data_IF_200497766271
#
_entry.id   IF_200497766271
#
_cell.length_a   1.000
_cell.length_b   1.000
_cell.length_c   1.000
_cell.angle_alpha   90.00
_cell.angle_beta   90.00
_cell.angle_gamma   90.00
#
_symmetry.space_group_name_H-M   'P 1'
#
loop_
_entity.id
_entity.type
_entity.pdbx_description
1 polymer ?
#
# COMPACT_ATOMS: atom_id res chain seq x y z
N UNK A 1 30.08 -48.11 18.68
CA UNK A 1 30.17 -47.70 17.66
C UNK A 1 28.28 -47.72 17.50
N UNK A 2 28.26 -46.17 17.11
CA UNK A 2 26.94 -45.72 16.96
C UNK A 2 26.88 -44.66 16.15
N UNK A 3 26.56 -44.99 15.05
CA UNK A 3 26.45 -43.86 14.39
C UNK A 3 24.87 -43.47 14.23
N UNK A 4 24.74 -42.28 14.92
CA UNK A 4 23.27 -41.59 15.08
C UNK A 4 23.43 -40.86 13.59
N UNK A 5 22.12 -41.14 12.50
CA UNK A 5 22.11 -40.55 11.06
C UNK A 5 21.38 -39.19 11.71
N UNK A 6 22.16 -37.90 11.63
CA UNK A 6 21.08 -36.99 11.48
C UNK A 6 20.69 -36.51 9.70
N UNK A 7 18.82 -36.99 10.03
CA UNK A 7 18.70 -36.78 8.93
C UNK A 7 18.53 -34.80 8.98
N UNK A 8 19.19 -34.09 8.17
CA UNK A 8 19.10 -32.77 7.73
C UNK A 8 17.89 -32.76 6.91
N UNK A 9 16.44 -32.38 7.25
CA UNK A 9 15.13 -32.60 7.00
C UNK A 9 15.42 -31.00 6.02
N UNK A 10 15.65 -30.82 5.14
CA UNK A 10 15.91 -29.87 3.95
C UNK A 10 13.83 -29.53 3.49
N UNK A 11 13.46 -28.88 4.29
CA UNK A 11 12.41 -28.18 3.81
C UNK A 11 12.36 -27.26 3.28
N UNK A 12 12.19 -27.60 1.40
CA UNK A 12 12.22 -26.55 0.42
C UNK A 12 10.83 -25.85 1.12
N UNK A 13 11.47 -24.53 1.36
CA UNK A 13 10.85 -23.43 1.42
C UNK A 13 9.38 -23.63 0.54
N UNK A 14 7.99 -23.66 0.76
CA UNK A 14 7.31 -23.50 -0.99
C UNK A 14 7.06 -22.10 -0.91
N UNK A 15 7.33 -22.22 -2.16
CA UNK A 15 7.00 -20.30 -3.19
C UNK A 15 6.36 -19.97 -2.60
N UNK A 16 6.23 -18.42 -2.24
CA UNK A 16 5.44 -17.51 -1.58
C UNK A 16 3.89 -17.22 -2.35
N UNK A 17 2.57 -17.76 -1.78
CA UNK A 17 1.54 -17.40 -3.36
C UNK A 17 1.54 -16.15 -2.80
N UNK A 18 1.66 -15.07 -3.67
CA UNK A 18 0.97 -13.72 -3.71
C UNK A 18 -0.40 -14.01 -4.49
N UNK A 19 -0.98 -12.68 -3.44
CA UNK A 19 -2.46 -12.42 -4.42
C UNK A 19 -1.66 -11.87 -5.81
N UNK A 20 -2.44 -12.18 -6.64
CA UNK A 20 -2.24 -11.47 -8.19
C UNK A 20 -2.98 -9.78 -7.92
N UNK A 21 -3.95 -9.45 -7.20
CA UNK A 21 -4.54 -8.40 -7.16
C UNK A 21 -4.54 -8.10 -5.85
N UNK A 22 -4.08 -6.44 -5.55
CA UNK A 22 -4.97 -5.79 -4.16
C UNK A 22 -5.25 -4.48 -4.81
N UNK A 23 -6.99 -4.38 -4.76
CA UNK A 23 -7.71 -3.64 -4.87
C UNK A 23 -7.89 -2.36 -4.25
N UNK A 24 -8.10 -1.62 -3.92
CA UNK A 24 -8.13 -0.13 -2.79
C UNK A 24 -9.26 0.21 -3.59
N UNK A 25 -10.58 0.31 -2.93
CA UNK A 25 -11.52 0.78 -3.23
C UNK A 25 -12.44 2.15 -2.38
N UNK A 26 -12.78 3.27 -2.57
CA UNK A 26 -13.03 3.92 -1.74
C UNK A 26 -14.60 4.18 -2.14
N UNK A 27 -15.21 4.27 -0.46
CA UNK A 27 -16.98 3.99 -0.34
C UNK A 27 -17.45 5.06 -1.13
N UNK A 28 -18.74 4.31 -1.35
CA UNK A 28 -19.62 4.82 -2.27
C UNK A 28 -19.87 6.85 -1.74
N UNK A 29 -20.72 7.48 -2.10
CA UNK A 29 -21.08 8.88 -1.52
C UNK A 29 -21.84 8.61 -0.42
N UNK A 30 -21.34 9.67 0.45
CA UNK A 30 -22.08 9.63 1.77
C UNK A 30 -22.45 10.83 2.29
N UNK A 31 -23.85 10.71 3.19
CA UNK A 31 -24.16 12.26 3.29
C UNK A 31 -23.52 12.95 3.76
N UNK A 32 -22.06 12.94 4.35
CA UNK A 32 -21.21 13.64 4.23
C UNK A 32 -20.33 14.08 3.43
N UNK A 33 -20.39 13.58 1.82
CA UNK A 33 -19.98 14.34 1.11
C UNK A 33 -20.87 14.87 0.42
N UNK A 34 -22.29 15.36 0.40
CA UNK A 34 -22.91 15.78 0.14
C UNK A 34 -22.77 17.38 0.96
N UNK A 35 -23.11 17.41 2.41
CA UNK A 35 -23.59 18.45 3.59
C UNK A 35 -22.23 17.99 4.38
N UNK A 36 -21.49 18.57 4.13
CA UNK A 36 -20.60 18.38 5.74
C UNK A 36 -21.37 18.88 7.01
N UNK A 37 -22.14 19.31 7.21
CA UNK A 37 -23.05 19.64 8.11
C UNK A 37 -23.60 18.36 8.96
N UNK A 38 -23.49 17.09 8.15
CA UNK A 38 -23.66 15.67 8.59
C UNK A 38 -22.57 15.39 9.69
N UNK A 39 -21.56 16.05 9.86
CA UNK A 39 -20.33 15.71 10.63
C UNK A 39 -20.32 16.44 12.19
N UNK A 40 -21.60 17.46 12.04
CA UNK A 40 -21.57 17.99 13.55
C UNK A 40 -23.15 17.61 14.04
N UNK A 41 -23.54 16.65 13.48
CA UNK A 41 -24.64 15.84 14.38
C UNK A 41 -24.86 14.44 14.31
N UNK A 42 -24.42 14.10 13.03
CA UNK A 42 -23.80 12.38 13.24
C UNK A 42 -22.20 12.02 13.42
N UNK A 43 -21.86 11.02 13.98
CA UNK A 43 -20.59 10.45 14.53
C UNK A 43 -20.06 10.38 12.84
N UNK A 44 -19.00 10.54 12.64
CA UNK A 44 -18.17 9.81 11.80
C UNK A 44 -18.17 8.51 11.42
N UNK A 45 -18.15 7.44 12.01
CA UNK A 45 -18.15 5.78 11.96
C UNK A 45 -19.79 5.80 11.41
N UNK A 46 -20.66 6.76 11.50
CA UNK A 46 -22.12 6.08 11.50
C UNK A 46 -22.70 6.73 10.34
N UNK A 47 -21.93 7.97 9.62
CA UNK A 47 -22.28 8.71 8.26
C UNK A 47 -22.89 7.49 7.50
N UNK A 48 -23.99 7.54 7.01
CA UNK A 48 -24.65 6.19 5.90
C UNK A 48 -24.27 6.84 4.37
N UNK A 49 -24.15 6.33 3.67
CA UNK A 49 -24.70 6.15 1.94
C UNK A 49 -25.42 7.05 1.86
N UNK A 50 -25.43 7.61 0.71
CA UNK A 50 -27.04 8.62 0.21
C UNK A 50 -27.85 6.93 -1.00
N UNK A 51 -28.85 7.15 -1.27
CA UNK A 51 -29.00 6.17 -2.32
C UNK A 51 -28.68 6.57 -3.96
N UNK A 52 -27.94 8.00 -4.13
CA UNK A 52 -26.55 7.64 -5.30
C UNK A 52 -25.55 6.86 -4.74
N UNK A 53 -24.86 6.72 -3.62
CA UNK A 53 -23.57 5.88 -3.51
C UNK A 53 -24.34 4.59 -3.07
N UNK A 54 -25.25 4.15 -2.78
CA UNK A 54 -25.81 2.91 -2.89
C UNK A 54 -26.18 2.33 -4.74
N UNK A 55 -26.06 3.20 -5.51
CA UNK A 55 -26.19 2.87 -6.86
C UNK A 55 -24.63 2.89 -7.71
N UNK A 56 -24.14 3.39 -6.70
CA UNK A 56 -22.54 3.76 -6.93
C UNK A 56 -21.82 2.36 -6.85
N UNK A 57 -21.83 1.93 -5.67
CA UNK A 57 -21.46 0.71 -5.11
C UNK A 57 -21.50 -0.69 -6.35
N UNK A 58 -23.05 -0.23 -6.57
CA UNK A 58 -23.27 -1.46 -7.02
C UNK A 58 -22.74 -1.51 -8.62
N UNK A 59 -22.65 -0.61 -9.22
CA UNK A 59 -22.24 -0.21 -10.31
C UNK A 59 -20.41 -0.57 -10.34
N UNK A 60 -19.80 0.06 -9.02
CA UNK A 60 -19.11 -0.83 -9.22
C UNK A 60 -18.12 -1.88 -9.08
N UNK A 61 -19.28 -2.59 -8.41
CA UNK A 61 -19.40 -4.40 -7.95
C UNK A 61 -19.24 -5.24 -9.76
N UNK A 62 -19.46 -4.79 -10.50
CA UNK A 62 -20.31 -5.23 -11.72
C UNK A 62 -19.19 -5.01 -12.40
N UNK A 63 -18.42 -3.62 -12.12
CA UNK A 63 -17.03 -3.65 -13.08
C UNK A 63 -15.71 -4.69 -12.18
N UNK A 64 -16.23 -4.40 -11.29
CA UNK A 64 -14.77 -5.13 -10.38
C UNK A 64 -15.18 -6.99 -10.63
N UNK A 65 -16.10 -7.00 -11.10
CA UNK A 65 -16.33 -8.57 -11.42
C UNK A 65 -15.89 -8.21 -12.89
N UNK A 66 -16.17 -7.68 -13.97
CA UNK A 66 -15.67 -7.45 -15.04
C UNK A 66 -14.08 -7.29 -15.08
N UNK A 67 -13.60 -6.48 -14.59
CA UNK A 67 -12.53 -6.50 -14.57
C UNK A 67 -11.29 -7.60 -13.82
N UNK A 68 -11.95 -8.28 -12.76
CA UNK A 68 -11.42 -9.69 -12.57
C UNK A 68 -11.53 -10.42 -13.36
N UNK A 69 -13.01 -10.69 -14.37
CA UNK A 69 -13.10 -11.99 -14.67
C UNK A 69 -12.72 -11.74 -16.30
N UNK A 70 -12.21 -10.44 -16.90
CA UNK A 70 -11.58 -10.78 -18.16
C UNK A 70 -9.87 -10.51 -18.03
N UNK A 71 -9.18 -10.36 -16.64
CA UNK A 71 -7.63 -9.87 -16.40
C UNK A 71 -6.90 -11.35 -16.31
N UNK A 72 -7.99 -12.31 -15.57
CA UNK A 72 -7.94 -13.81 -15.49
C UNK A 72 -7.70 -14.84 -16.24
N UNK A 73 -5.95 -15.03 -16.43
CA UNK A 73 -5.54 -15.82 -17.62
C UNK A 73 -6.09 -17.83 -16.96
N UNK A 74 -6.69 -17.82 -15.96
CA UNK A 74 -7.39 -18.75 -15.11
C UNK A 74 -8.78 -18.38 -15.03
N UNK A 75 -10.01 -19.40 -15.36
CA UNK A 75 -11.25 -19.72 -14.68
C UNK A 75 -11.60 -18.99 -13.68
N UNK A 76 -10.86 -19.95 -12.91
CA UNK A 76 -10.74 -19.80 -11.09
C UNK A 76 -10.08 -18.96 -10.76
N UNK A 77 -10.76 -17.58 -10.32
CA UNK A 77 -10.36 -16.60 -9.43
C UNK A 77 -11.10 -16.50 -8.39
N UNK A 78 -10.82 -16.06 -7.12
CA UNK A 78 -11.20 -15.94 -5.73
C UNK A 78 -11.06 -14.17 -4.90
N UNK A 79 -11.78 -14.10 -4.18
CA UNK A 79 -11.67 -12.73 -3.51
C UNK A 79 -11.57 -12.90 -1.96
N UNK A 80 -11.24 -12.08 -1.28
CA UNK A 80 -11.00 -12.25 -0.08
C UNK A 80 -11.40 -10.31 0.12
N UNK A 81 -11.99 -9.74 1.21
CA UNK A 81 -12.40 -8.52 1.57
C UNK A 81 -12.02 -7.98 2.89
N UNK A 82 -11.56 -6.98 2.54
CA UNK A 82 -10.81 -6.03 4.16
C UNK A 82 -11.72 -4.67 4.23
N UNK A 83 -12.47 -4.41 5.13
CA UNK A 83 -13.59 -3.35 4.90
C UNK A 83 -13.48 -2.59 6.68
N UNK A 84 -13.08 -1.15 5.89
CA UNK A 84 -13.09 -0.24 7.42
C UNK A 84 -14.33 -0.74 8.32
N UNK A 85 -14.53 -0.38 9.71
CA UNK A 85 -15.61 -0.39 10.24
C UNK A 85 -17.11 0.23 9.95
N UNK A 86 -16.61 1.48 8.97
CA UNK A 86 -17.32 2.61 9.13
C UNK A 86 -18.81 2.36 8.48
N UNK A 87 -19.98 2.60 8.93
CA UNK A 87 -21.42 2.18 8.22
C UNK A 87 -21.17 2.52 6.95
N UNK A 88 -20.94 3.37 6.16
CA UNK A 88 -20.52 3.85 4.48
C UNK A 88 -19.62 2.63 3.86
N UNK A 89 -18.46 2.26 4.43
CA UNK A 89 -17.94 1.38 3.94
C UNK A 89 -18.53 -0.06 3.80
N UNK A 90 -19.02 -0.68 5.18
CA UNK A 90 -19.71 -1.90 4.95
C UNK A 90 -20.96 -1.88 4.11
N UNK A 91 -21.99 -0.54 3.98
CA UNK A 91 -23.04 -0.43 3.36
C UNK A 91 -22.70 -0.63 1.97
N UNK A 92 -21.02 0.09 1.27
CA UNK A 92 -20.76 -0.39 -0.05
C UNK A 92 -19.89 -1.48 -0.51
N UNK A 93 -19.37 -2.50 0.62
CA UNK A 93 -19.03 -3.52 0.39
C UNK A 93 -20.59 -4.54 0.24
N UNK A 94 -21.32 -4.11 0.74
CA UNK A 94 -22.87 -5.04 1.53
C UNK A 94 -23.17 -4.91 -0.54
N UNK A 95 -23.09 -3.51 -1.12
CA UNK A 95 -23.75 -3.54 -2.61
C UNK A 95 -22.37 -4.38 -3.72
N UNK A 96 -21.73 -4.02 -3.43
CA UNK A 96 -20.31 -4.77 -4.21
C UNK A 96 -20.47 -5.82 -4.17
N UNK A 97 -20.94 -6.81 -3.13
CA UNK A 97 -20.63 -8.47 -2.56
C UNK A 97 -21.98 -9.12 -3.88
N UNK A 98 -23.41 -8.13 -4.05
CA UNK A 98 -24.27 -8.37 -5.20
C UNK A 98 -23.79 -8.62 -6.45
N UNK A 99 -22.87 -8.34 -6.32
CA UNK A 99 -22.11 -8.57 -8.19
C UNK A 99 -21.31 -10.64 -8.28
N UNK A 100 -21.19 -10.55 -6.91
CA UNK A 100 -20.59 -11.67 -6.74
C UNK A 100 -21.52 -12.95 -6.20
N UNK A 101 -20.61 -14.46 -6.67
CA UNK A 101 -21.45 -15.82 -6.28
C UNK A 101 -20.84 -16.00 -4.75
N UNK A 102 -21.65 -16.12 -3.97
CA UNK A 102 -20.65 -17.08 -2.82
C UNK A 102 -19.69 -17.73 -2.77
N UNK A 103 -19.49 -18.70 -3.70
CA UNK A 103 -18.35 -19.34 -4.17
C UNK A 103 -17.24 -18.89 -4.85
N UNK A 104 -17.29 -17.55 -5.02
CA UNK A 104 -16.20 -16.83 -5.59
C UNK A 104 -15.15 -15.96 -3.92
N UNK A 105 -16.49 -15.76 -3.26
CA UNK A 105 -15.68 -15.16 -2.36
C UNK A 105 -15.41 -15.92 -0.80
N UNK A 106 -14.02 -16.02 -0.64
CA UNK A 106 -13.01 -16.86 0.94
C UNK A 106 -13.45 -16.27 2.06
N UNK A 107 -13.54 -14.98 1.67
CA UNK A 107 -13.79 -14.36 3.41
C UNK A 107 -13.93 -12.70 3.23
N UNK A 108 -14.70 -12.24 4.67
CA UNK A 108 -14.44 -10.97 4.29
C UNK A 108 -13.95 -10.54 6.17
N UNK A 109 -12.97 -9.50 6.21
CA UNK A 109 -12.69 -9.18 7.47
C UNK A 109 -12.89 -7.52 7.77
N UNK A 110 -13.79 -6.95 9.14
CA UNK A 110 -13.00 -5.94 9.50
C UNK A 110 -12.12 -5.34 9.92
N UNK A 111 -11.47 -4.68 9.74
CA UNK A 111 -10.34 -3.99 9.61
C UNK A 111 -10.08 -2.45 10.30
N UNK A 112 -9.67 -2.17 11.84
CA UNK A 112 -10.15 -1.02 12.06
C UNK A 112 -8.71 -0.03 11.74
N UNK A 113 -7.42 -0.65 11.25
CA UNK A 113 -6.71 0.15 10.89
C UNK A 113 -6.93 0.84 9.79
N UNK A 114 -7.75 0.25 8.70
CA UNK A 114 -8.17 1.12 7.24
C UNK A 114 -9.29 1.88 7.77
N UNK A 115 -9.76 2.74 8.36
CA UNK A 115 -10.64 3.52 8.45
C UNK A 115 -10.17 4.80 8.19
N UNK A 116 -10.86 5.90 8.03
CA UNK A 116 -10.30 7.04 7.57
C UNK A 116 -9.70 7.69 8.95
N UNK A 117 -8.97 9.05 8.12
CA UNK A 117 -8.17 10.04 9.49
C UNK A 117 -9.46 10.04 9.78
N UNK A 118 -8.76 10.57 11.27
CA UNK A 118 -9.92 11.17 12.80
C UNK A 118 -10.14 12.74 12.91
N UNK A 119 -10.84 13.13 12.64
CA UNK A 119 -11.02 15.05 12.44
C UNK A 119 -11.63 15.23 13.73
N UNK A 120 -11.35 14.84 14.71
CA UNK A 120 -12.11 14.91 16.32
C UNK A 120 -13.41 14.19 16.07
N UNK A 121 -14.16 14.82 16.94
CA UNK A 121 -15.01 14.19 17.29
C UNK A 121 -16.48 14.54 16.43
N UNK A 122 -17.01 16.10 16.77
CA UNK A 122 -17.76 16.63 15.92
C UNK A 122 -17.12 18.01 15.23
N UNK A 123 -17.73 18.17 14.26
CA UNK A 123 -16.70 19.21 13.18
C UNK A 123 -17.75 20.09 13.20
N UNK A 124 -17.28 21.25 14.04
CA UNK A 124 -18.09 22.41 13.86
C UNK A 124 -17.47 23.33 12.84
N UNK A 125 -18.44 23.95 12.16
CA UNK A 125 -18.26 24.57 10.93
C UNK A 125 -17.41 25.50 10.82
N UNK A 126 -17.86 26.74 11.92
CA UNK A 126 -16.76 27.76 12.02
C UNK A 126 -15.49 27.40 12.34
N UNK A 127 -14.75 26.28 13.00
CA UNK A 127 -13.44 25.27 13.10
C UNK A 127 -13.18 24.98 12.36
N UNK A 128 -14.07 24.06 11.17
CA UNK A 128 -13.30 23.70 10.32
C UNK A 128 -12.93 24.29 9.12
N UNK A 129 -13.19 26.02 8.97
CA UNK A 129 -12.71 26.67 7.83
C UNK A 129 -11.13 27.22 8.34
N UNK A 130 -11.14 27.10 9.58
CA UNK A 130 -9.72 27.93 9.59
C UNK A 130 -9.16 26.66 10.03
N UNK A 131 -9.83 25.89 10.15
CA UNK A 131 -8.93 24.28 10.45
C UNK A 131 -8.11 24.23 8.94
N UNK A 132 -8.87 24.18 7.98
CA UNK A 132 -8.89 23.82 6.69
C UNK A 132 -7.38 24.73 6.08
N UNK A 133 -7.75 26.21 6.44
CA UNK A 133 -6.88 27.08 6.19
C UNK A 133 -5.62 27.20 6.40
N UNK A 134 -5.31 26.53 7.70
CA UNK A 134 -4.07 26.15 8.73
C UNK A 134 -3.45 25.28 7.99
N UNK A 135 -4.41 24.01 7.40
CA UNK A 135 -3.67 22.52 7.01
C UNK A 135 -2.88 23.26 5.61
N UNK A 136 -3.54 23.79 5.23
CA UNK A 136 -3.22 24.17 3.66
C UNK A 136 -1.91 25.03 3.71
N UNK A 137 -1.71 25.19 4.70
CA UNK A 137 -0.22 26.66 5.09
C UNK A 137 0.52 25.23 5.10
N UNK A 138 0.51 24.49 6.77
CA UNK A 138 1.15 23.57 6.97
C UNK A 138 1.44 22.53 6.71
N UNK A 139 0.49 22.03 5.14
CA UNK A 139 1.15 20.52 4.70
C UNK A 139 0.33 19.73 5.00
N UNK A 140 0.00 18.91 4.64
CA UNK A 140 -1.34 17.45 4.53
C UNK A 140 -1.03 16.26 5.10
N UNK A 141 0.21 15.89 5.54
CA UNK A 141 0.88 15.23 6.15
C UNK A 141 1.41 14.88 7.04
N UNK A 142 1.66 15.92 7.70
CA UNK A 142 2.45 16.22 9.08
C UNK A 142 0.68 17.20 9.99
N UNK A 143 -0.04 17.90 9.48
CA UNK A 143 -1.24 18.84 9.86
C UNK A 143 -1.72 17.56 10.87
N UNK A 144 -1.83 17.95 12.04
CA UNK A 144 -2.42 17.30 13.13
C UNK A 144 -3.98 17.86 13.33
N UNK A 145 -5.09 17.26 13.37
CA UNK A 145 -6.60 17.78 13.40
C UNK A 145 -6.55 17.60 15.15
N UNK A 146 -7.19 19.06 16.14
CA UNK A 146 -7.32 19.16 17.05
C UNK A 146 -8.27 17.48 17.47
N UNK A 147 -8.01 16.94 18.68
CA UNK A 147 -8.78 15.31 19.12
C UNK A 147 -8.85 14.49 17.95
N UNK A 148 -8.13 14.81 16.82
CA UNK A 148 -7.82 13.51 15.58
C UNK A 148 -6.38 13.32 15.24
N UNK A 149 -6.30 12.88 13.66
CA UNK A 149 -5.26 12.19 13.65
C UNK A 149 -4.73 13.19 12.81
N UNK A 150 -3.03 12.83 12.65
CA UNK A 150 -2.60 13.61 11.27
C UNK A 150 -2.25 12.12 10.10
N UNK A 151 -2.30 12.48 8.89
CA UNK A 151 -1.74 11.62 7.75
C UNK A 151 -0.66 10.55 8.31
N UNK A 152 0.21 11.33 9.33
CA UNK A 152 1.90 10.45 9.51
C UNK A 152 0.71 9.07 10.88
N UNK A 153 0.06 10.04 11.91
CA UNK A 153 -0.81 8.61 12.41
C UNK A 153 -1.39 7.66 11.91
N UNK A 154 -2.10 7.99 10.87
CA UNK A 154 -2.44 7.52 9.69
C UNK A 154 -1.65 5.87 9.14
N UNK A 155 -0.64 6.95 8.73
CA UNK A 155 0.65 6.11 7.99
C UNK A 155 1.03 5.00 8.94
N UNK A 156 1.36 4.80 10.49
CA UNK A 156 1.59 3.87 11.48
C UNK A 156 0.55 3.33 11.33
N UNK A 157 -0.54 3.27 11.74
CA UNK A 157 -1.64 2.33 11.61
C UNK A 157 -1.71 1.66 10.63
N UNK A 158 -1.90 2.49 8.97
CA UNK A 158 -1.66 1.70 7.55
C UNK A 158 -0.44 0.71 7.41
N UNK A 159 1.05 0.96 8.10
CA UNK A 159 1.98 0.16 7.93
C UNK A 159 1.62 -0.65 9.24
N UNK A 160 1.47 -0.54 10.23
CA UNK A 160 0.60 -1.87 10.99
C UNK A 160 -0.28 -3.34 10.59
N UNK A 161 -1.08 -2.32 10.03
CA UNK A 161 -1.59 -3.34 9.05
C UNK A 161 -0.84 -4.03 7.56
N UNK A 162 -0.17 -3.76 7.37
CA UNK A 162 0.54 -4.04 6.13
C UNK A 162 1.29 -5.45 6.65
N UNK A 163 1.79 -5.10 7.56
CA UNK A 163 2.46 -6.38 8.41
C UNK A 163 1.86 -7.75 8.67
N UNK A 164 0.11 -6.88 9.05
CA UNK A 164 -0.47 -7.97 9.56
C UNK A 164 -0.75 -8.98 8.49
N UNK A 165 -1.05 -8.33 7.30
CA UNK A 165 -1.64 -9.18 5.49
C UNK A 165 -0.35 -9.40 5.00
N UNK A 166 0.80 -9.73 5.32
CA UNK A 166 1.96 -10.36 4.50
C UNK A 166 2.24 -10.96 5.82
N UNK A 167 2.13 -11.46 6.77
CA UNK A 167 1.67 -12.50 7.56
C UNK A 167 1.20 -13.38 6.85
N UNK A 168 -0.06 -12.84 7.04
CA UNK A 168 -1.66 -13.38 6.52
C UNK A 168 -0.72 -13.99 5.23
N UNK A 169 -0.55 -13.77 3.99
CA UNK A 169 -0.47 -14.16 2.94
C UNK A 169 1.06 -15.30 3.11
N UNK A 170 1.93 -14.58 4.37
CA UNK A 170 2.88 -15.78 3.96
C UNK A 170 2.84 -17.34 4.79
N UNK A 171 1.68 -17.17 5.44
CA UNK A 171 1.21 -18.41 6.66
C UNK A 171 -0.07 -19.12 5.62
N UNK A 172 -0.35 -18.52 4.13
CA UNK A 172 -1.86 -18.84 3.50
C UNK A 172 -2.82 -18.76 4.51
N UNK A 173 -2.85 -17.95 5.66
CA UNK A 173 -4.48 -17.51 6.35
C UNK A 173 -5.48 -17.39 5.45
N UNK A 174 -5.29 -17.33 4.30
CA UNK A 174 -6.02 -16.92 3.60
C UNK A 174 -7.13 -18.07 2.76
N UNK A 175 -6.36 -19.33 3.38
CA UNK A 175 -6.86 -20.35 2.69
C UNK A 175 -6.93 -20.68 1.32
N UNK A 176 -5.95 -19.81 0.57
CA UNK A 176 -6.09 -20.06 -0.94
C UNK A 176 -5.76 -21.39 -1.85
N UNK A 177 -6.18 -21.73 -2.92
CA UNK A 177 -5.45 -22.74 -3.17
C UNK A 177 -4.35 -22.33 -4.58
N UNK A 178 -3.24 -22.61 -4.77
CA UNK A 178 -2.13 -22.15 -5.79
C UNK A 178 -2.91 -22.40 -7.17
N UNK A 179 -4.24 -22.84 -7.79
CA UNK A 179 -4.70 -23.38 -9.13
C UNK A 179 -5.53 -21.93 -8.84
N UNK A 180 -5.95 -21.03 -8.24
CA UNK A 180 -6.83 -19.80 -8.40
C UNK A 180 -5.79 -18.54 -7.69
N UNK A 181 -6.40 -17.65 -9.05
CA UNK A 181 -5.49 -16.13 -8.32
C UNK A 181 -6.89 -15.70 -7.61
N UNK A 182 -6.12 -15.02 -6.44
CA UNK A 182 -6.55 -14.36 -5.54
C UNK A 182 -6.51 -13.12 -5.63
N UNK A 183 -7.53 -12.22 -5.37
CA UNK A 183 -7.70 -10.82 -5.37
C UNK A 183 -8.09 -10.17 -4.11
N UNK A 184 -7.21 -9.70 -3.59
CA UNK A 184 -7.45 -8.75 -2.33
C UNK A 184 -8.49 -7.11 -2.80
N UNK A 185 -9.34 -7.16 -2.08
CA UNK A 185 -10.29 -6.16 -2.14
C UNK A 185 -10.61 -5.27 -0.61
N UNK A 186 -9.40 -4.31 -0.53
CA UNK A 186 -9.23 -3.39 0.29
C UNK A 186 -10.92 -2.06 0.56
N UNK A 187 -12.00 -2.35 1.07
CA UNK A 187 -12.87 -1.04 0.83
C UNK A 187 -12.45 -0.22 2.28
N UNK A 188 -12.20 1.19 1.58
CA UNK A 188 -11.41 2.00 2.90
C UNK A 188 -12.45 3.48 2.81
N UNK A 189 -11.22 4.55 2.70
CA UNK A 189 -11.46 6.00 2.23
C UNK A 189 -10.46 6.36 1.58
N UNK A 190 -10.79 8.07 1.47
CA UNK A 190 -9.89 8.51 0.56
C UNK A 190 -8.26 8.81 0.72
N UNK A 191 -8.19 9.26 2.12
CA UNK A 191 -6.66 9.61 2.76
C UNK A 191 -6.07 8.11 3.03
N UNK A 192 -6.67 7.41 3.20
CA UNK A 192 -6.37 6.14 4.01
C UNK A 192 -5.92 4.76 2.52
N UNK A 193 -6.15 5.46 1.61
CA UNK A 193 -5.96 4.46 0.40
C UNK A 193 -4.73 5.20 -0.39
N UNK A 194 -4.31 7.01 -0.13
CA UNK A 194 -3.28 7.30 -0.50
C UNK A 194 -2.42 6.69 0.43
N UNK A 195 -2.40 6.80 1.89
CA UNK A 195 -1.52 6.68 2.56
C UNK A 195 -0.97 4.86 2.29
N UNK A 196 -1.63 4.14 1.84
CA UNK A 196 -1.52 2.82 1.48
C UNK A 196 -0.78 3.14 0.21
N UNK A 197 -0.98 3.56 -0.44
CA UNK A 197 0.26 3.76 -1.90
C UNK A 197 0.98 4.05 -1.39
N UNK A 198 1.25 4.88 -0.37
CA UNK A 198 2.72 5.88 -0.34
C UNK A 198 3.60 4.64 0.70
N UNK A 199 3.09 3.98 1.56
CA UNK A 199 3.78 3.18 2.14
C UNK A 199 3.92 1.75 1.05
N UNK A 200 2.91 1.35 0.59
CA UNK A 200 3.18 0.33 -0.74
C UNK A 200 4.87 0.42 -1.16
N UNK A 201 4.51 1.95 -2.33
CA UNK A 201 5.66 1.99 -2.65
C UNK A 201 6.58 2.63 -2.27
N UNK A 202 6.67 3.08 -0.93
CA UNK A 202 7.56 3.63 -0.68
C UNK A 202 7.69 5.07 -1.01
N UNK A 203 6.85 5.85 -1.40
CA UNK A 203 6.94 6.95 -1.92
C UNK A 203 7.46 8.03 -0.84
N UNK A 204 8.00 8.96 -0.90
CA UNK A 204 8.05 10.39 -0.36
C UNK A 204 6.94 11.24 0.31
N UNK A 205 7.47 12.39 1.54
CA UNK A 205 6.09 13.08 1.94
C UNK A 205 5.86 14.25 0.81
N UNK A 206 6.92 14.13 0.18
CA UNK A 206 6.38 15.54 -1.25
C UNK A 206 5.72 14.57 -1.88
N UNK A 207 6.06 13.40 -2.16
CA UNK A 207 5.07 12.53 -3.24
C UNK A 207 3.52 12.59 -3.07
N UNK A 208 3.82 11.89 -1.71
CA UNK A 208 2.35 11.62 -1.05
C UNK A 208 1.26 13.28 -1.20
N UNK A 209 2.08 14.71 -0.78
CA UNK A 209 1.64 15.79 -1.20
C UNK A 209 0.71 15.97 -2.36
N UNK A 210 1.39 15.14 -3.38
CA UNK A 210 0.83 15.50 -4.70
C UNK A 210 -0.38 14.90 -5.33
N UNK A 211 -0.68 13.82 -4.13
CA UNK A 211 -2.06 12.86 -4.60
C UNK A 211 -3.26 13.33 -4.29
N UNK A 212 -3.96 12.87 -5.25
CA UNK A 212 -5.43 13.42 -5.23
C UNK A 212 -6.21 12.33 -4.42
N UNK A 213 -7.50 12.09 -3.64
CA UNK A 213 -7.87 11.37 -3.27
C UNK A 213 -8.58 10.04 -4.45
N UNK A 214 -9.07 9.22 -4.73
CA UNK A 214 -9.92 8.29 -5.10
C UNK A 214 -11.56 9.07 -5.04
N UNK A 215 -12.39 8.89 -6.33
CA UNK A 215 -13.50 9.66 -6.25
C UNK A 215 -14.30 8.46 -5.53
N UNK A 216 -15.74 8.79 -4.85
CA UNK A 216 -16.56 7.58 -4.42
C UNK A 216 -16.67 6.51 -5.47
N UNK A 217 -16.50 5.31 -5.23
CA UNK A 217 -16.34 4.34 -5.26
C UNK A 217 -15.23 3.97 -6.46
N UNK A 218 -14.64 4.98 -6.62
CA UNK A 218 -13.59 4.41 -7.78
C UNK A 218 -13.18 3.46 -6.63
N UNK A 219 -11.94 2.96 -7.83
CA UNK A 219 -10.94 1.42 -6.98
C UNK A 219 -9.24 1.54 -7.75
N UNK A 220 -8.69 1.76 -7.29
CA UNK A 220 -6.95 1.21 -7.50
C UNK A 220 -6.72 -0.06 -7.56
N UNK A 221 -6.43 -0.76 -8.58
CA UNK A 221 -5.99 -2.01 -8.92
C UNK A 221 -4.29 -2.04 -8.92
N UNK A 222 -3.34 -2.69 -8.04
CA UNK A 222 -1.96 -3.22 -7.51
C UNK A 222 -2.27 -4.15 -8.58
N UNK A 223 -1.33 -4.87 -8.86
CA UNK A 223 -1.80 -6.34 -9.81
C UNK A 223 0.04 -6.74 -9.97
N UNK A 224 0.26 -7.73 -9.39
CA UNK A 224 1.75 -8.37 -9.07
C UNK A 224 1.89 -8.38 -11.17
N UNK A 225 3.07 -7.74 -11.20
CA UNK A 225 3.67 -8.08 -13.00
C UNK A 225 4.66 -9.06 -12.94
N UNK A 226 5.23 -9.21 -13.96
CA UNK A 226 6.15 -10.17 -14.27
C UNK A 226 7.65 -10.50 -13.40
N UNK A 227 7.88 -9.36 -12.57
CA UNK A 227 9.09 -8.82 -11.75
C UNK A 227 8.79 -9.81 -10.64
N UNK A 228 7.65 -10.48 -9.92
CA UNK A 228 7.27 -10.13 -8.86
C UNK A 228 7.14 -9.00 -7.51
N UNK A 229 6.72 -8.01 -8.31
CA UNK A 229 6.75 -6.16 -8.11
C UNK A 229 5.18 -6.06 -8.11
N UNK A 230 4.44 -5.45 -7.17
CA UNK A 230 2.66 -4.66 -7.89
C UNK A 230 3.30 -3.88 -8.21
N UNK A 231 2.08 -3.55 -9.40
CA UNK A 231 2.28 -1.76 -10.34
C UNK A 231 0.81 -1.54 -10.39
N UNK A 232 0.44 -0.45 -10.62
CA UNK A 232 -0.53 0.35 -10.99
C UNK A 232 -0.55 0.48 -12.07
N UNK A 233 0.09 0.36 -13.07
CA UNK A 233 0.87 0.23 -14.60
C UNK A 233 0.06 -0.44 -15.47
N UNK A 234 -0.08 -1.97 -14.94
CA UNK A 234 -1.20 -2.67 -15.19
C UNK A 234 -2.18 -2.59 -15.82
N UNK A 235 -2.76 -1.76 -15.23
CA UNK A 235 -4.61 -1.70 -15.06
C UNK A 235 -4.86 -0.14 -15.47
N UNK A 236 -3.84 0.72 -15.22
CA UNK A 236 -4.41 2.10 -15.16
C UNK A 236 -3.21 2.76 -15.99
N UNK A 237 -4.24 3.51 -17.16
CA UNK A 237 -3.37 4.39 -18.03
C UNK A 237 -1.98 5.27 -17.24
N UNK A 238 -0.96 6.05 -18.09
CA UNK A 238 -0.55 6.89 -17.34
C UNK A 238 -0.85 8.39 -17.16
N UNK A 239 -2.43 8.44 -18.09
CA UNK A 239 -3.18 9.59 -18.13
C UNK A 239 -3.88 9.70 -16.48
N UNK A 240 -4.21 8.64 -16.68
CA UNK A 240 -5.21 8.19 -15.19
C UNK A 240 -4.08 8.44 -13.99
N UNK A 241 -3.03 7.66 -13.79
CA UNK A 241 -2.11 8.23 -12.81
C UNK A 241 -1.52 9.35 -12.85
N UNK A 242 -1.05 10.08 -14.08
CA UNK A 242 -1.05 11.77 -13.59
C UNK A 242 -2.61 12.23 -12.50
N UNK A 243 -3.63 11.70 -13.64
CA UNK A 243 -4.72 12.57 -13.10
C UNK A 243 -4.82 12.61 -11.11
N UNK A 244 -3.87 11.22 -10.54
CA UNK A 244 -3.86 11.03 -9.71
C UNK A 244 -3.11 12.09 -8.80
N UNK A 245 -2.23 12.63 -9.07
CA UNK A 245 -1.30 13.11 -9.32
C UNK A 245 0.53 12.24 -8.64
N UNK A 246 0.18 11.73 -9.58
CA UNK A 246 1.48 10.77 -9.07
C UNK A 246 2.22 11.86 -10.81
N UNK A 247 4.02 11.88 -10.24
CA UNK A 247 4.91 12.48 -11.12
C UNK A 247 5.39 11.75 -11.72
N UNK A 248 6.22 12.30 -12.59
CA UNK A 248 6.96 10.92 -14.10
C UNK A 248 7.66 9.78 -13.30
N UNK A 249 8.52 10.48 -12.27
CA UNK A 249 9.08 9.55 -11.17
C UNK A 249 8.15 8.15 -10.68
N UNK A 250 7.39 8.34 -10.11
CA UNK A 250 6.26 7.26 -9.38
C UNK A 250 5.60 6.93 -10.40
N UNK A 251 5.53 7.50 -12.02
CA UNK A 251 4.96 7.08 -12.77
C UNK A 251 5.64 5.87 -13.52
N UNK A 252 7.45 6.45 -13.69
CA UNK A 252 8.61 5.52 -14.59
C UNK A 252 8.57 4.19 -13.25
N UNK A 253 8.87 4.50 -11.86
CA UNK A 253 8.62 3.20 -11.43
C UNK A 253 7.76 2.36 -11.33
N UNK A 254 6.43 2.54 -11.35
CA UNK A 254 4.93 1.89 -11.87
C UNK A 254 5.51 1.51 -13.28
N UNK A 255 5.40 1.71 -13.70
CA UNK A 255 6.03 1.45 -15.15
C UNK A 255 7.28 -0.05 -15.96
N UNK A 256 8.01 0.13 -14.38
CA UNK A 256 9.37 -0.50 -14.58
C UNK A 256 8.52 -1.76 -13.54
N UNK A 257 7.77 -1.42 -12.54
CA UNK A 257 7.54 -2.52 -11.86
C UNK A 257 6.75 -3.69 -12.56
N UNK A 258 5.72 -2.97 -13.58
CA UNK A 258 4.64 -3.78 -13.91
C UNK A 258 5.63 -4.61 -14.90
N UNK A 259 6.55 -4.83 -16.03
CA UNK A 259 7.63 -5.29 -17.05
C UNK A 259 8.69 -5.70 -16.37
N UNK A 260 9.20 -5.45 -15.33
CA UNK A 260 11.34 -5.63 -14.87
C UNK A 260 11.11 -6.79 -14.62
N UNK A 261 11.96 -7.37 -15.08
CA UNK A 261 12.49 -8.45 -14.87
C UNK A 261 13.24 -9.15 -13.31
N UNK A 262 12.84 -10.46 -13.06
CA UNK A 262 12.98 -10.51 -11.06
C UNK A 262 14.22 -10.48 -11.37
N UNK A 263 14.91 -9.61 -10.13
CA UNK A 263 16.27 -9.40 -9.53
C UNK A 263 17.03 -8.09 -10.85
N UNK A 264 16.59 -7.88 -11.82
CA UNK A 264 17.22 -6.65 -12.33
C UNK A 264 17.07 -4.96 -10.92
N UNK A 265 18.37 -4.94 -10.92
CA UNK A 265 18.16 -3.75 -9.92
C UNK A 265 17.70 -2.59 -11.08
N UNK A 266 16.87 -2.09 -10.31
CA UNK A 266 16.27 -0.43 -10.98
C UNK A 266 17.08 0.91 -10.74
N UNK A 267 18.80 0.70 -11.73
CA UNK A 267 19.71 1.30 -11.33
C UNK A 267 19.21 2.93 -11.56
N UNK A 268 17.82 3.20 -12.42
CA UNK A 268 17.15 4.22 -12.39
C UNK A 268 15.90 4.21 -11.87
N UNK A 269 15.96 3.83 -10.62
CA UNK A 269 15.18 4.54 -9.23
C UNK A 269 16.07 5.27 -9.30
N UNK A 270 15.75 6.20 -9.03
CA UNK A 270 16.37 7.55 -7.97
C UNK A 270 16.63 6.39 -6.69
N UNK A 271 17.40 6.51 -5.95
CA UNK A 271 17.39 5.69 -5.15
C UNK A 271 17.45 6.92 -4.03
N UNK A 272 16.55 7.02 -2.98
CA UNK A 272 17.23 8.30 -2.47
C UNK A 272 18.33 8.38 -1.68
N UNK A 273 18.68 8.04 -1.64
CA UNK A 273 20.33 7.87 -1.69
C UNK A 273 21.12 8.85 -2.87
N UNK A 274 20.51 8.37 -4.08
CA UNK A 274 21.31 9.77 -5.67
C UNK A 274 20.93 11.22 -4.66
N UNK A 275 19.87 11.43 -3.59
CA UNK A 275 19.69 13.03 -3.75
C UNK A 275 20.36 13.69 -2.23
N UNK A 276 20.80 12.60 -1.74
CA UNK A 276 21.71 13.06 -0.53
C UNK A 276 23.16 12.39 -1.42
N UNK A 277 23.62 11.78 -1.79
CA UNK A 277 25.04 11.32 -1.85
C UNK A 277 25.25 11.90 -3.46
N UNK A 278 24.99 12.46 -4.17
CA UNK A 278 24.97 13.61 -5.38
C UNK A 278 26.17 14.19 -5.90
N UNK A 279 26.53 14.83 -4.39
CA UNK A 279 27.56 15.79 -3.88
C UNK A 279 28.71 15.63 -3.33
N UNK A 280 28.39 14.57 -2.38
CA UNK A 280 29.95 13.44 -1.64
C UNK A 280 31.00 12.50 -2.97
N UNK A 281 32.25 12.50 -2.60
CA UNK A 281 33.19 11.86 -3.42
C UNK A 281 33.44 10.68 -2.99
N UNK A 282 32.91 9.87 -4.17
CA UNK A 282 33.17 8.26 -3.82
C UNK A 282 34.46 7.36 -2.93
N UNK A 283 35.01 8.54 -2.82
CA UNK A 283 36.11 7.55 -2.17
C UNK A 283 36.38 7.42 -0.59
N UNK A 284 36.14 6.69 0.54
CA UNK A 284 36.80 6.50 1.65
C UNK A 284 38.90 6.44 1.79
N UNK A 285 38.92 7.05 1.08
CA UNK A 285 40.66 6.93 0.84
C UNK A 285 40.82 7.96 1.96
N UNK A 286 41.10 7.67 2.99
CA UNK A 286 41.99 8.08 4.12
C UNK A 286 41.53 7.37 5.67
N UNK A 287 41.35 6.00 5.76
CA UNK A 287 41.92 5.21 6.93
C UNK A 287 42.65 4.27 6.99
N UNK A 288 44.01 4.06 6.69
CA UNK A 288 44.80 3.05 6.99
C UNK A 288 46.28 3.73 6.58
N UNK A 289 46.70 4.99 7.59
CA UNK A 289 48.16 5.03 7.69
C UNK A 289 48.04 5.15 9.27
N UNK A 290 48.89 4.08 9.72
CA UNK A 290 49.52 3.99 10.87
C UNK A 290 50.58 2.78 10.71
N UNK A 291 51.95 3.03 11.13
CA UNK A 291 53.13 2.44 11.20
C UNK A 291 53.65 1.41 10.84
N UNK A 292 54.69 1.33 9.89
CA UNK A 292 55.73 0.63 10.03
C UNK A 292 56.14 0.09 11.24
N UNK A 293 55.92 -0.74 11.71
CA UNK A 293 56.77 -1.32 13.21
C UNK A 293 58.11 -2.37 12.85
N UNK A 294 59.33 -2.55 12.82
CA UNK A 294 60.50 -3.02 12.32
C UNK A 294 60.60 -4.69 12.72
N UNK A 295 61.22 -5.33 11.21
CA UNK A 295 61.38 -6.70 11.90
C UNK A 295 62.62 -6.76 12.23
N UNK A 296 62.92 -7.30 13.64
CA UNK A 296 64.41 -7.80 14.07
C UNK A 296 65.11 -9.09 13.04
N UNK A 297 65.93 -8.80 12.38
CA UNK A 297 66.94 -10.20 12.24
C UNK A 297 68.52 -9.59 12.44
N UNK A 298 68.79 -9.95 13.36
CA UNK A 298 70.28 -9.99 13.88
C UNK A 298 71.26 -10.72 13.43
N UNK A 299 72.41 -10.37 13.63
CA UNK A 299 73.27 -10.86 12.61
C UNK A 299 74.20 -12.31 12.83
N UNK A 300 74.71 -12.74 11.75
CA UNK A 300 76.03 -14.20 11.49
C UNK A 300 75.88 -14.89 10.68
N UNK A 301 76.70 -15.27 9.62
CA UNK A 301 77.85 -14.80 9.47
C UNK A 301 78.63 -14.94 8.25
N UNK A 302 80.28 -14.47 8.13
CA UNK A 302 80.80 -14.44 7.14
C UNK A 302 81.55 -15.37 6.70
N UNK A 303 81.50 -16.33 5.15
CA UNK A 303 82.41 -16.84 4.39
C UNK A 303 82.72 -16.71 3.54
N UNK A 304 83.15 -15.88 2.31
CA UNK A 304 85.09 -15.49 2.66
C UNK A 304 85.27 -14.67 1.78
#
# INVERSE_FOLDING_TARGET
MSDQHYQQHNHKKQPLLLPKRIILLRHGESAGNLDTSAYTKIPDPQIPLTPAGLAQARLAGTNLRHLISRSSSSSHWRLYFYVSPYLRTRSTLQEICRSFSKRRVLGVREECRVREQDFGNFQVEEGMKVIKETRERYGRFFYRFPEGESAADVFDRVSNFLESLWRDIEMNRLHHDHSHDLSLVIVSHGLTSRVFLMKWFKWTVEQFELLNNPGNCEFRVLELGNGGEYSLAIHHTEEEMREWGLDSEMIADQKWRAHGNRGASNDNCPCYLDTFFDHLADSDDNEYEDSDDKTPSDASSICA
#
